data_IF_306261925328
#
_entry.id   IF_306261925328
#
_cell.length_a   1.000
_cell.length_b   1.000
_cell.length_c   1.000
_cell.angle_alpha   90.00
_cell.angle_beta   90.00
_cell.angle_gamma   90.00
#
_symmetry.space_group_name_H-M   'P 1'
#
loop_
_entity.id
_entity.type
_entity.pdbx_description
1 polymer ?
#
# COMPACT_ATOMS: atom_id res chain seq x y z
N UNK A 1 75.44 29.31 -31.20
CA UNK A 1 74.37 28.20 -30.37
C UNK A 1 73.22 28.92 -29.89
N UNK A 2 72.13 29.19 -30.62
CA UNK A 2 71.25 29.95 -30.71
C UNK A 2 69.66 29.65 -30.99
N UNK A 3 69.90 28.62 -31.09
CA UNK A 3 68.12 27.46 -31.70
C UNK A 3 67.06 26.67 -30.83
N UNK A 4 68.12 26.71 -29.80
CA UNK A 4 67.30 26.01 -28.34
C UNK A 4 66.53 26.60 -28.00
N UNK A 5 66.51 28.27 -27.76
CA UNK A 5 65.19 28.86 -26.76
C UNK A 5 64.26 29.28 -27.42
N UNK A 6 64.21 29.20 -28.49
CA UNK A 6 62.88 29.51 -29.17
C UNK A 6 61.81 28.10 -29.56
N UNK A 7 62.61 27.10 -29.18
CA UNK A 7 61.13 26.45 -29.54
C UNK A 7 60.64 25.99 -28.26
N UNK A 8 60.83 26.46 -26.75
CA UNK A 8 60.53 26.20 -25.42
C UNK A 8 59.05 27.41 -25.06
N UNK A 9 59.09 28.18 -25.55
CA UNK A 9 58.30 29.39 -25.83
C UNK A 9 57.00 29.18 -26.58
N UNK A 10 57.12 28.73 -27.58
CA UNK A 10 55.86 28.20 -28.25
C UNK A 10 54.82 26.86 -28.12
N UNK A 11 55.81 25.82 -26.95
CA UNK A 11 54.61 24.89 -26.24
C UNK A 11 53.75 25.70 -24.98
N UNK A 12 54.39 26.76 -24.59
CA UNK A 12 53.45 27.10 -23.13
C UNK A 12 52.19 27.91 -23.24
N UNK A 13 52.02 28.01 -25.36
CA UNK A 13 50.69 28.48 -25.16
C UNK A 13 49.56 28.02 -26.16
N UNK A 14 49.69 26.82 -25.89
CA UNK A 14 49.07 25.56 -26.89
C UNK A 14 48.24 24.85 -25.35
N UNK A 15 48.42 24.64 -23.86
CA UNK A 15 48.69 24.62 -23.10
C UNK A 15 46.86 25.32 -22.55
N UNK A 16 46.57 26.64 -22.92
CA UNK A 16 45.73 27.31 -22.21
C UNK A 16 44.27 27.09 -22.64
N UNK A 17 43.87 26.64 -24.08
CA UNK A 17 42.42 26.62 -24.17
C UNK A 17 41.66 25.47 -24.45
N UNK A 18 41.75 24.45 -23.13
CA UNK A 18 41.10 23.05 -22.72
C UNK A 18 40.64 22.91 -21.31
N UNK A 19 39.96 23.52 -20.58
CA UNK A 19 39.14 22.62 -19.50
C UNK A 19 37.73 22.95 -19.80
N UNK A 20 37.15 23.58 -20.93
CA UNK A 20 35.31 23.64 -20.75
C UNK A 20 34.60 22.11 -21.57
N UNK A 21 35.45 21.63 -22.31
CA UNK A 21 34.87 20.22 -22.98
C UNK A 21 34.38 19.26 -21.81
N UNK A 22 35.19 19.08 -21.00
CA UNK A 22 35.33 17.48 -19.89
C UNK A 22 33.88 17.63 -18.58
N UNK A 23 33.65 19.79 -18.55
CA UNK A 23 32.40 19.19 -17.63
C UNK A 23 31.35 19.50 -18.40
N UNK A 24 30.86 19.88 -19.67
CA UNK A 24 29.95 19.57 -19.94
C UNK A 24 29.47 18.09 -21.13
N UNK A 25 30.43 17.03 -21.09
CA UNK A 25 31.06 16.37 -21.21
C UNK A 25 29.87 14.94 -19.73
N UNK A 26 30.10 16.11 -18.76
CA UNK A 26 30.04 14.99 -17.33
C UNK A 26 28.09 15.24 -17.37
N UNK A 27 27.81 16.51 -17.33
CA UNK A 27 26.25 17.20 -16.60
C UNK A 27 25.32 16.46 -18.18
N UNK A 28 25.55 16.04 -19.61
CA UNK A 28 25.07 15.64 -20.44
C UNK A 28 24.66 14.46 -19.85
N UNK A 29 25.63 13.24 -19.02
CA UNK A 29 26.00 11.92 -18.81
C UNK A 29 24.83 11.81 -17.55
N UNK A 30 25.31 12.93 -16.76
CA UNK A 30 24.00 12.94 -15.49
C UNK A 30 22.68 12.47 -15.43
N UNK A 31 22.50 13.94 -16.61
CA UNK A 31 21.00 14.14 -16.82
C UNK A 31 20.33 12.44 -17.92
N UNK A 32 21.28 12.02 -18.51
CA UNK A 32 20.32 10.56 -18.99
C UNK A 32 20.13 9.48 -17.82
N UNK A 33 21.00 9.78 -16.88
CA UNK A 33 20.76 8.45 -16.07
C UNK A 33 19.76 8.80 -14.92
N UNK A 34 19.47 10.12 -14.73
CA UNK A 34 18.45 11.05 -14.09
C UNK A 34 17.04 10.69 -14.77
N UNK A 35 16.57 10.43 -15.96
CA UNK A 35 15.70 10.33 -16.87
C UNK A 35 15.22 8.94 -16.99
N UNK A 36 16.56 7.87 -17.01
CA UNK A 36 16.29 6.39 -17.03
C UNK A 36 15.62 6.29 -15.41
N UNK A 37 16.30 7.06 -14.14
CA UNK A 37 15.51 6.54 -12.87
C UNK A 37 14.29 6.98 -12.88
N UNK A 38 13.56 8.35 -12.93
CA UNK A 38 12.66 8.58 -13.21
C UNK A 38 11.71 7.97 -13.57
N UNK A 39 11.81 7.56 -14.69
CA UNK A 39 10.76 6.39 -15.62
C UNK A 39 11.18 4.79 -15.30
N UNK A 40 11.39 4.33 -13.82
CA UNK A 40 11.79 3.68 -13.38
C UNK A 40 11.06 3.54 -12.39
N UNK A 41 10.68 4.49 -12.07
CA UNK A 41 10.10 5.14 -10.38
C UNK A 41 8.95 5.15 -10.76
N UNK A 42 8.26 5.88 -11.86
CA UNK A 42 7.09 6.31 -12.61
C UNK A 42 6.16 4.61 -13.02
N UNK A 43 6.96 3.74 -13.20
CA UNK A 43 6.24 2.27 -13.37
C UNK A 43 6.37 1.53 -12.63
N UNK A 44 6.83 1.98 -11.47
CA UNK A 44 6.81 1.15 -10.44
C UNK A 44 5.50 2.06 -9.49
N UNK A 45 5.12 3.12 -9.79
CA UNK A 45 3.99 3.71 -9.09
C UNK A 45 3.01 3.51 -9.85
N UNK A 46 3.04 3.01 -10.86
CA UNK A 46 1.60 2.31 -11.95
C UNK A 46 0.89 1.53 -11.82
N UNK A 47 2.25 0.74 -11.81
CA UNK A 47 1.40 -0.73 -11.39
C UNK A 47 1.35 -0.96 -9.98
N UNK A 48 1.73 -0.01 -9.03
CA UNK A 48 1.01 0.00 -7.59
C UNK A 48 -0.10 0.49 -7.62
N UNK A 49 -0.67 1.40 -7.93
CA UNK A 49 -1.78 2.16 -8.14
C UNK A 49 -3.26 1.06 -8.97
N UNK A 50 -2.36 0.59 -10.06
CA UNK A 50 -3.34 -0.38 -10.85
C UNK A 50 -3.68 -1.63 -9.90
N UNK A 51 -3.00 -2.41 -9.15
CA UNK A 51 -3.15 -3.21 -8.53
C UNK A 51 -4.30 -3.38 -7.07
N UNK A 52 -4.11 -1.71 -6.70
CA UNK A 52 -5.67 -1.18 -6.02
C UNK A 52 -6.77 -0.81 -6.62
N UNK A 53 -6.74 -0.60 -8.20
CA UNK A 53 -8.29 -0.23 -8.81
C UNK A 53 -8.63 -1.63 -8.84
N UNK A 54 -7.98 -2.91 -9.16
CA UNK A 54 -7.80 -3.99 -9.33
C UNK A 54 -8.81 -5.09 -8.40
N UNK A 55 -9.39 -4.50 -6.96
CA UNK A 55 -9.37 -5.16 -5.54
C UNK A 55 -10.86 -4.53 -5.25
N UNK A 56 -11.75 -4.30 -6.31
CA UNK A 56 -12.96 -4.51 -6.08
C UNK A 56 -13.77 -5.87 -5.45
N UNK A 57 -13.04 -6.07 -4.06
CA UNK A 57 -13.23 -7.32 -3.35
C UNK A 57 -14.84 -7.68 -3.68
N UNK A 58 -14.96 -9.10 -4.37
CA UNK A 58 -16.37 -9.14 -4.63
C UNK A 58 -16.73 -9.78 -2.93
N UNK A 59 -18.11 -9.29 -2.71
CA UNK A 59 -18.62 -9.23 -1.11
C UNK A 59 -18.72 -10.93 -0.88
N UNK A 60 -17.53 -10.93 -0.20
CA UNK A 60 -17.10 -12.29 0.06
C UNK A 60 -18.27 -12.82 0.87
N UNK A 61 -19.30 -13.26 0.37
CA UNK A 61 -20.10 -14.22 1.23
C UNK A 61 -19.97 -15.48 1.76
N UNK A 62 -19.53 -15.65 3.45
CA UNK A 62 -19.11 -16.55 4.19
C UNK A 62 -20.39 -17.02 4.65
N UNK A 63 -20.76 -18.43 4.65
CA UNK A 63 -21.87 -19.10 5.14
C UNK A 63 -21.09 -19.89 7.08
N UNK A 64 -21.27 -19.75 7.63
CA UNK A 64 -20.48 -19.98 9.23
C UNK A 64 -21.57 -20.99 9.23
N UNK A 65 -21.41 -22.37 9.34
CA UNK A 65 -21.93 -23.55 9.62
C UNK A 65 -21.91 -24.19 11.25
N UNK A 66 -23.11 -24.53 11.61
CA UNK A 66 -22.77 -24.53 13.27
C UNK A 66 -22.23 -23.60 14.22
N UNK A 67 -22.44 -22.19 14.21
CA UNK A 67 -21.70 -21.46 14.84
C UNK A 67 -23.12 -21.61 15.79
N UNK A 68 -22.48 -21.10 17.55
CA UNK A 68 -23.04 -21.05 18.61
C UNK A 68 -23.52 -19.76 19.09
N UNK A 69 -24.45 -19.21 18.33
CA UNK A 69 -25.20 -18.21 18.66
C UNK A 69 -25.95 -18.16 19.43
N UNK A 70 -25.87 -16.80 20.14
CA UNK A 70 -27.16 -16.33 20.90
C UNK A 70 -27.71 -15.09 20.87
N UNK A 71 -29.15 -14.73 21.01
CA UNK A 71 -29.20 -13.03 20.73
C UNK A 71 -29.13 -12.51 22.01
N UNK A 72 -28.52 -11.32 21.47
CA UNK A 72 -27.84 -10.25 22.95
C UNK A 72 -28.69 -9.26 22.26
N UNK A 73 -28.39 -8.45 23.26
CA UNK A 73 -28.79 -6.52 23.35
C UNK A 73 -27.78 -5.47 23.65
N UNK A 74 -27.19 -4.67 22.61
CA UNK A 74 -26.16 -3.94 23.23
C UNK A 74 -26.67 -2.47 22.71
N UNK A 75 -26.83 -1.50 23.81
CA UNK A 75 -27.33 -0.30 23.86
C UNK A 75 -28.75 -0.52 22.69
N UNK A 76 -29.60 -0.71 22.92
CA UNK A 76 -31.03 -0.98 21.77
C UNK A 76 -31.01 -1.87 20.93
N UNK A 77 -29.51 -2.07 20.35
CA UNK A 77 -29.08 -3.05 18.91
C UNK A 77 -29.31 -4.54 19.15
N UNK A 78 -30.16 -4.99 18.59
CA UNK A 78 -30.11 -6.40 18.55
C UNK A 78 -29.06 -6.71 17.74
N UNK A 79 -28.38 -7.68 18.28
CA UNK A 79 -27.38 -8.40 17.91
C UNK A 79 -26.84 -9.75 17.77
N UNK A 80 -26.68 -10.92 17.52
CA UNK A 80 -26.03 -12.06 17.17
C UNK A 80 -24.44 -12.03 17.84
N UNK A 81 -24.48 -12.78 19.18
CA UNK A 81 -23.25 -13.18 19.09
C UNK A 81 -22.77 -14.77 19.43
N UNK A 82 -22.08 -14.86 18.27
CA UNK A 82 -21.00 -16.54 18.31
C UNK A 82 -20.32 -16.78 20.01
N UNK A 83 -20.74 -17.42 20.54
CA UNK A 83 -20.17 -17.51 21.87
C UNK A 83 -18.42 -18.03 21.96
N UNK A 84 -18.33 -18.94 20.61
CA UNK A 84 -17.09 -19.87 20.77
C UNK A 84 -16.06 -18.35 20.18
N UNK A 85 -16.40 -17.56 19.23
CA UNK A 85 -15.48 -16.42 18.62
C UNK A 85 -15.45 -15.42 19.60
N UNK A 86 -16.58 -15.04 20.20
CA UNK A 86 -16.62 -13.93 21.05
C UNK A 86 -16.95 -13.05 19.89
N UNK A 87 -17.40 -13.09 18.86
CA UNK A 87 -17.71 -11.77 17.59
C UNK A 87 -19.25 -11.68 18.07
N UNK A 88 -19.53 -10.52 17.76
CA UNK A 88 -20.86 -9.88 17.50
C UNK A 88 -21.03 -9.90 16.19
N UNK A 89 -22.12 -9.63 15.48
CA UNK A 89 -22.85 -9.93 14.20
C UNK A 89 -24.40 -9.09 14.20
N UNK A 90 -24.26 -8.16 12.80
CA UNK A 90 -25.67 -7.05 13.42
C UNK A 90 -25.75 -7.58 12.11
N UNK A 91 -27.50 -7.96 11.92
CA UNK A 91 -28.27 -8.19 10.35
C UNK A 91 -28.03 -6.78 9.68
N UNK A 92 -27.94 -6.98 8.22
CA UNK A 92 -27.36 -6.17 7.45
C UNK A 92 -28.43 -7.09 5.97
N UNK A 93 -29.09 -6.41 5.18
CA UNK A 93 -29.92 -6.98 4.16
C UNK A 93 -30.04 -8.23 4.83
N UNK A 94 -29.54 -8.90 3.54
CA UNK A 94 -29.67 -10.59 3.34
C UNK A 94 -28.74 -11.13 4.70
N UNK A 95 -28.12 -10.60 5.29
CA UNK A 95 -26.98 -11.47 6.05
C UNK A 95 -26.64 -10.92 7.44
N UNK A 96 -25.63 -11.05 7.68
CA UNK A 96 -24.69 -10.22 8.93
C UNK A 96 -23.36 -10.38 8.80
N UNK A 97 -23.34 -8.61 9.31
CA UNK A 97 -21.82 -7.84 9.40
C UNK A 97 -21.28 -8.26 10.50
N UNK A 98 -20.13 -7.96 10.40
CA UNK A 98 -19.08 -8.24 11.79
C UNK A 98 -19.63 -6.39 12.73
N UNK A 99 -19.83 -6.95 13.79
CA UNK A 99 -20.15 -5.87 14.48
C UNK A 99 -18.93 -5.58 15.91
N UNK A 100 -18.30 -4.60 16.47
CA UNK A 100 -17.47 -4.18 16.94
C UNK A 100 -18.44 -3.91 18.15
N UNK A 101 -18.47 -4.35 19.43
CA UNK A 101 -19.10 -4.17 20.92
C UNK A 101 -17.72 -3.94 21.83
N UNK A 102 -17.10 -2.65 22.47
CA UNK A 102 -16.47 -2.48 23.07
C UNK A 102 -16.09 -3.29 24.62
N UNK A 103 -14.90 -3.88 24.63
CA UNK A 103 -14.24 -4.76 25.86
C UNK A 103 -15.21 -3.89 26.91
N UNK A 104 -15.86 -4.95 27.98
CA UNK A 104 -16.17 -4.54 28.91
C UNK A 104 -17.56 -3.94 28.60
N UNK A 105 -18.37 -3.99 27.87
CA UNK A 105 -19.94 -3.18 27.46
C UNK A 105 -20.48 -4.26 28.07
N UNK A 106 -21.96 -3.53 28.96
CA UNK A 106 -22.66 -4.22 29.36
C UNK A 106 -23.36 -4.74 27.99
N UNK A 107 -23.67 -5.93 27.81
CA UNK A 107 -24.87 -6.64 27.07
C UNK A 107 -25.74 -7.72 27.80
N UNK A 108 -27.23 -7.66 27.07
CA UNK A 108 -28.28 -8.12 27.72
C UNK A 108 -28.63 -9.55 26.87
N UNK A 109 -28.60 -10.84 27.26
CA UNK A 109 -28.96 -11.73 26.30
C UNK A 109 -30.49 -11.18 26.42
N UNK A 110 -30.80 -11.59 25.34
CA UNK A 110 -32.33 -11.85 25.22
C UNK A 110 -32.76 -13.26 24.76
N UNK A 111 -31.91 -14.10 24.11
CA UNK A 111 -31.86 -15.64 23.81
C UNK A 111 -31.18 -16.76 24.27
N UNK A 112 -31.27 -17.75 24.90
CA UNK A 112 -29.84 -18.70 24.93
C UNK A 112 -29.27 -19.42 23.76
N UNK A 113 -27.51 -19.49 23.78
CA UNK A 113 -27.30 -19.73 22.60
C UNK A 113 -27.73 -21.35 21.90
N UNK A 114 -27.45 -21.51 20.64
CA UNK A 114 -28.28 -22.39 20.11
C UNK A 114 -27.20 -22.70 18.58
N UNK A 115 -27.29 -24.09 18.23
CA UNK A 115 -26.30 -24.03 16.92
C UNK A 115 -27.13 -23.30 15.50
N UNK A 116 -26.49 -22.65 14.77
CA UNK A 116 -27.35 -21.94 14.01
C UNK A 116 -26.47 -21.66 12.44
N UNK A 117 -26.75 -21.90 11.23
CA UNK A 117 -26.34 -21.45 10.15
C UNK A 117 -26.34 -20.04 10.21
N UNK A 118 -24.96 -18.94 9.74
CA UNK A 118 -24.97 -17.81 9.59
C UNK A 118 -24.71 -17.52 8.29
N UNK A 119 -25.10 -16.38 7.34
CA UNK A 119 -24.55 -15.86 5.91
C UNK A 119 -23.93 -14.47 6.40
N UNK A 120 -22.30 -14.46 6.89
CA UNK A 120 -21.73 -13.28 7.00
C UNK A 120 -21.51 -12.61 5.77
N UNK A 121 -21.96 -11.52 5.30
CA UNK A 121 -21.56 -10.47 4.45
C UNK A 121 -19.93 -9.77 5.15
N UNK A 122 -18.68 -10.28 4.27
CA UNK A 122 -17.38 -9.53 4.55
C UNK A 122 -17.08 -8.22 3.45
#
# INVERSE_FOLDING_TARGET
MNTQRQITRIMTLALLIMPTTVMAQRDIQEHRQEARQEARIEHRTEERIERRRGNTVPNKVVVVHHAMLRTVSYNGIVLLQDTATQRFYRADGDGYRLYTVPYGAHVVELSPANPINITVLN
#
